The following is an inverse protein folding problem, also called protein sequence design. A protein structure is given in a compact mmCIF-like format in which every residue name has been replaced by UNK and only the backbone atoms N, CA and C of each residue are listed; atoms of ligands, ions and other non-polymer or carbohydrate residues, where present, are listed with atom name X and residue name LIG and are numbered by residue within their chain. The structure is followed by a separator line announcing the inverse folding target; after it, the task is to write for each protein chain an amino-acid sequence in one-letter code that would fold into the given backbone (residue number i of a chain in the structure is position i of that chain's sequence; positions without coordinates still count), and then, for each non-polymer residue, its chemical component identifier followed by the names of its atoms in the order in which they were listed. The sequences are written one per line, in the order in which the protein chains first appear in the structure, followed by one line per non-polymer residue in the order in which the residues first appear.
data_IF_818945174458
#
_entry.id   IF_818945174458
#
_cell.length_a   1.000
_cell.length_b   1.000
_cell.length_c   1.000
_cell.angle_alpha   90.00
_cell.angle_beta   90.00
_cell.angle_gamma   90.00
#
_symmetry.space_group_name_H-M   'P 1'
#
loop_
_entity.id
_entity.type
_entity.pdbx_description
1 polymer ?
#
# COMPACT_ATOMS: atom_id res chain seq x y z
N UNK A 1 15.14 -17.48 -6.40
CA UNK A 1 14.69 -17.32 -5.10
C UNK A 1 15.90 -16.39 -4.44
N UNK A 2 16.66 -16.21 -4.32
CA UNK A 2 17.55 -15.72 -3.78
C UNK A 2 17.27 -13.84 -4.44
N UNK A 3 17.42 -13.68 -5.75
CA UNK A 3 17.42 -12.65 -6.46
C UNK A 3 15.93 -11.84 -6.32
N UNK A 4 14.60 -12.91 -6.26
CA UNK A 4 13.59 -11.86 -5.71
C UNK A 4 13.47 -11.66 -4.31
N UNK A 5 14.02 -12.53 -3.39
CA UNK A 5 14.01 -12.11 -2.03
C UNK A 5 15.23 -10.90 -1.72
N UNK A 6 16.04 -10.36 -2.64
CA UNK A 6 17.22 -9.48 -2.49
C UNK A 6 15.94 -8.23 -2.98
N UNK A 7 15.65 -7.93 -3.77
CA UNK A 7 14.68 -6.63 -4.74
C UNK A 7 13.31 -6.72 -3.60
N UNK A 8 12.90 -7.86 -2.91
CA UNK A 8 11.86 -7.46 -1.81
C UNK A 8 12.56 -6.58 -0.80
N UNK A 9 13.41 -7.46 -0.06
CA UNK A 9 14.21 -6.58 0.96
C UNK A 9 14.53 -4.99 0.99
N UNK A 10 14.92 -4.89 -0.88
CA UNK A 10 15.67 -3.28 -0.55
C UNK A 10 14.12 -2.83 -0.69
N UNK A 11 13.04 -3.34 -0.95
CA UNK A 11 11.98 -2.35 -1.52
C UNK A 11 10.83 -2.09 0.17
N UNK A 12 11.14 -3.00 0.48
CA UNK A 12 10.64 -3.22 1.99
C UNK A 12 11.47 -2.26 2.99
N UNK A 13 13.11 -2.18 2.40
CA UNK A 13 13.64 -1.00 3.48
C UNK A 13 13.29 -0.21 3.01
N UNK A 14 13.02 0.50 1.73
CA UNK A 14 12.53 1.88 1.46
C UNK A 14 11.03 1.95 2.31
N UNK A 15 10.26 1.32 1.90
CA UNK A 15 8.68 1.28 1.88
C UNK A 15 8.88 1.67 3.71
N UNK A 16 9.03 0.54 4.81
CA UNK A 16 9.20 0.98 5.77
C UNK A 16 9.77 2.12 6.64
N UNK A 17 11.51 2.30 6.26
CA UNK A 17 11.85 3.97 6.12
C UNK A 17 11.07 4.96 5.73
N UNK A 18 10.63 4.85 4.85
CA UNK A 18 9.40 6.01 4.65
C UNK A 18 8.37 6.59 5.26
N UNK A 19 7.89 5.07 6.16
CA UNK A 19 6.58 5.23 6.05
C UNK A 19 6.68 5.42 8.07
N UNK A 20 7.72 4.84 8.10
CA UNK A 20 8.37 5.45 10.06
C UNK A 20 8.76 7.02 9.68
N UNK A 21 9.31 7.55 8.72
CA UNK A 21 9.72 8.57 8.73
C UNK A 21 8.29 9.78 8.67
N UNK A 22 7.68 9.48 8.02
CA UNK A 22 5.93 10.29 7.88
C UNK A 22 5.27 10.27 9.18
N UNK A 23 5.50 9.03 9.33
CA UNK A 23 4.48 9.05 10.76
C UNK A 23 5.00 9.28 12.19
N UNK A 24 6.35 9.62 11.89
CA UNK A 24 7.30 10.09 13.38
C UNK A 24 7.39 11.92 12.84
N UNK A 25 7.17 12.20 12.05
CA UNK A 25 7.64 13.59 11.56
C UNK A 25 6.46 14.31 11.23
N UNK A 26 5.38 13.77 10.89
CA UNK A 26 4.08 14.82 10.54
C UNK A 26 2.97 14.31 11.41
N UNK A 27 2.53 15.75 11.50
CA UNK A 27 0.83 15.66 11.75
C UNK A 27 -0.16 14.38 10.98
N UNK A 28 -1.50 13.82 11.73
CA UNK A 28 -2.18 13.13 10.80
C UNK A 28 -2.89 14.29 9.83
N UNK A 29 -2.74 13.55 8.82
CA UNK A 29 -3.40 14.77 7.34
C UNK A 29 -2.79 15.70 7.28
N UNK A 30 -1.81 15.74 7.45
CA UNK A 30 -0.74 17.20 7.59
C UNK A 30 -0.18 16.85 5.86
N UNK A 31 -0.35 17.93 4.76
CA UNK A 31 0.14 17.92 3.34
C UNK A 31 1.44 19.09 3.50
N UNK A 32 2.58 18.48 2.80
CA UNK A 32 3.24 19.63 2.50
C UNK A 32 3.20 19.52 0.73
N UNK A 33 3.50 20.50 0.26
CA UNK A 33 3.62 20.49 -1.42
C UNK A 33 5.10 20.55 -1.82
N UNK A 34 5.79 19.60 -2.45
CA UNK A 34 6.58 19.03 -3.00
C UNK A 34 7.15 19.97 -4.60
N UNK A 35 5.94 19.31 -4.86
CA UNK A 35 6.00 20.29 -6.18
C UNK A 35 4.30 20.25 -6.96
N UNK A 36 4.08 21.59 -7.66
CA UNK A 36 2.77 21.37 -8.47
C UNK A 36 1.83 20.46 -8.57
N UNK A 37 2.44 19.40 -9.03
CA UNK A 37 2.03 17.85 -8.96
C UNK A 37 2.15 17.04 -8.29
N UNK A 38 3.20 17.23 -7.52
CA UNK A 38 3.38 15.98 -6.18
C UNK A 38 3.26 16.70 -4.96
N UNK A 39 2.70 16.07 -3.71
CA UNK A 39 2.66 16.27 -2.61
C UNK A 39 2.67 15.28 -1.26
N UNK A 40 3.42 15.35 -0.60
CA UNK A 40 2.98 14.60 0.59
C UNK A 40 2.00 15.04 1.52
N UNK A 41 1.68 13.72 1.89
CA UNK A 41 0.03 14.02 2.60
C UNK A 41 -0.12 12.81 3.28
N UNK A 42 0.24 12.95 4.59
CA UNK A 42 0.14 12.29 5.76
C UNK A 42 -1.16 11.29 6.17
N UNK A 43 -1.78 10.02 5.54
CA UNK A 43 -3.06 9.73 6.00
C UNK A 43 -2.50 8.12 6.83
N UNK A 44 -3.30 7.88 7.27
CA UNK A 44 -3.56 6.27 8.18
C UNK A 44 -4.88 5.55 7.86
N UNK A 45 -4.43 4.39 7.16
CA UNK A 45 -5.75 3.78 6.05
C UNK A 45 -5.58 2.54 7.03
N UNK A 46 -6.67 2.09 7.73
CA UNK A 46 -7.37 0.86 8.29
C UNK A 46 -7.59 -0.23 7.59
N UNK A 47 -7.20 -0.19 6.28
CA UNK A 47 -7.64 -1.23 5.54
C UNK A 47 -8.72 -0.65 4.03
N UNK A 48 -8.80 0.47 4.15
CA UNK A 48 -10.15 0.83 3.27
C UNK A 48 -9.56 0.75 1.54
N UNK A 49 -10.24 0.10 0.91
CA UNK A 49 -9.85 0.05 -0.51
C UNK A 49 -11.18 1.56 -1.00
N UNK A 50 -11.06 2.11 -1.67
CA UNK A 50 -11.79 3.04 -1.95
C UNK A 50 -12.93 3.80 -1.85
N UNK A 51 -12.80 3.67 -0.36
CA UNK A 51 -13.64 4.26 0.43
C UNK A 51 -14.72 3.29 1.17
N UNK A 52 -14.49 1.96 1.01
CA UNK A 52 -15.41 0.67 1.33
C UNK A 52 -14.58 0.71 2.83
N UNK A 53 -15.41 0.26 3.44
CA UNK A 53 -15.14 -0.26 5.21
C UNK A 53 -15.49 -1.56 5.38
N UNK A 54 -14.60 -2.43 5.47
CA UNK A 54 -15.02 -4.17 6.05
C UNK A 54 -15.34 -3.72 7.22
N UNK A 55 -16.29 -4.26 8.14
CA UNK A 55 -16.89 -4.53 9.07
C UNK A 55 -15.97 -4.16 10.35
N UNK A 56 -15.45 -2.73 10.49
CA UNK A 56 -14.48 -2.01 11.69
C UNK A 56 -13.71 -2.98 12.26
N UNK A 57 -13.36 -2.97 13.04
CA UNK A 57 -12.27 -3.78 14.06
C UNK A 57 -11.64 -4.84 13.48
N UNK A 58 -12.70 -5.54 13.25
CA UNK A 58 -12.93 -7.72 12.84
C UNK A 58 -12.73 -7.74 11.26
N UNK A 59 -13.49 -6.63 10.32
CA UNK A 59 -13.19 -6.79 9.00
C UNK A 59 -11.55 -6.13 8.97
N UNK A 60 -11.00 -5.27 9.49
CA UNK A 60 -9.45 -4.84 9.91
C UNK A 60 -8.67 -6.43 9.70
N UNK A 61 -9.02 -7.15 11.18
CA UNK A 61 -8.53 -8.38 11.41
C UNK A 61 -8.39 -9.41 10.21
N UNK A 62 -9.92 -9.31 9.60
CA UNK A 62 -10.40 -10.25 8.72
C UNK A 62 -9.46 -10.08 7.22
N UNK A 63 -9.31 -8.87 7.22
CA UNK A 63 -8.59 -8.46 6.14
C UNK A 63 -6.82 -8.65 5.80
N UNK A 64 -6.37 -8.40 7.23
CA UNK A 64 -4.63 -8.42 7.60
C UNK A 64 -4.37 -10.33 7.69
N UNK A 65 -5.58 -11.12 7.97
CA UNK A 65 -5.32 -12.64 7.81
C UNK A 65 -5.65 -12.64 6.31
N UNK A 66 -6.42 -12.74 5.94
CA UNK A 66 -6.28 -12.71 4.18
C UNK A 66 -5.17 -12.74 3.27
N UNK A 67 -4.77 -11.39 3.72
CA UNK A 67 -3.00 -10.17 3.15
C UNK A 67 -2.27 -11.47 3.48
N UNK A 68 -2.56 -12.34 4.74
CA UNK A 68 -1.60 -13.03 4.93
C UNK A 68 -1.02 -14.56 4.41
N UNK A 69 -2.59 -14.74 4.44
CA UNK A 69 -3.09 -15.93 3.15
C UNK A 69 -2.48 -15.76 2.34
N UNK A 70 -2.65 -14.59 1.53
CA UNK A 70 -2.31 -14.52 0.05
C UNK A 70 -0.45 -14.16 0.01
N UNK A 71 -0.22 -13.78 0.82
CA UNK A 71 1.41 -13.61 0.78
C UNK A 71 2.37 -15.21 1.03
N UNK A 72 1.68 -16.31 1.74
CA UNK A 72 1.90 -17.62 2.05
C UNK A 72 2.13 -17.92 0.62
N UNK A 73 0.46 -18.08 -0.17
CA UNK A 73 0.44 -18.82 -1.01
C UNK A 73 1.40 -18.14 -2.26
N UNK A 74 1.53 -16.72 -2.05
CA UNK A 74 2.94 -16.36 -3.08
C UNK A 74 3.71 -16.22 -3.07
N UNK A 75 4.13 -16.68 -1.35
CA UNK A 75 5.67 -17.00 -1.21
C UNK A 75 5.91 -18.54 -1.72
N UNK A 76 5.07 -19.41 -2.03
CA UNK A 76 5.32 -20.72 -2.09
C UNK A 76 5.24 -20.81 -3.72
N UNK A 77 4.34 -20.28 -4.40
CA UNK A 77 4.57 -20.17 -6.09
C UNK A 77 5.90 -19.45 -6.15
N UNK A 78 6.21 -18.13 -5.93
CA UNK A 78 7.81 -17.87 -6.11
C UNK A 78 8.26 -18.76 -6.21
N UNK A 79 8.55 -19.45 -4.60
CA UNK A 79 10.00 -19.99 -4.83
C UNK A 79 9.63 -21.51 -5.55
N UNK A 80 8.47 -22.26 -5.86
CA UNK A 80 8.73 -23.54 -6.87
C UNK A 80 8.64 -22.33 -8.74
N UNK A 81 8.35 -21.01 -9.16
CA UNK A 81 8.78 -20.46 -10.24
C UNK A 81 9.81 -20.09 -10.43
N UNK A 82 10.50 -19.31 -9.36
CA UNK A 82 11.98 -18.76 -9.39
C UNK A 82 12.79 -19.54 -9.58
N UNK A 83 12.58 -21.21 -9.64
CA UNK A 83 13.75 -22.20 -9.73
C UNK A 83 13.92 -22.33 -11.31
N UNK A 84 12.93 -22.40 -11.73
CA UNK A 84 12.75 -22.15 -13.30
C UNK A 84 12.95 -20.96 -14.48
N UNK A 85 12.40 -19.66 -13.22
CA UNK A 85 12.56 -18.77 -14.37
C UNK A 85 13.68 -17.94 -14.02
N UNK A 86 14.54 -17.77 -14.93
CA UNK A 86 16.36 -17.44 -14.83
C UNK A 86 15.63 -15.34 -15.24
N UNK A 87 14.76 -15.47 -16.34
CA UNK A 87 14.38 -13.74 -16.70
C UNK A 87 14.03 -13.05 -15.89
N UNK A 88 14.58 -11.51 -15.69
CA UNK A 88 14.58 -10.34 -15.10
C UNK A 88 12.98 -10.07 -14.91
N UNK A 89 12.14 -10.38 -15.84
CA UNK A 89 11.05 -9.51 -16.71
C UNK A 89 9.81 -10.74 -15.21
N UNK A 90 10.56 -11.78 -14.86
CA UNK A 90 9.87 -12.20 -14.55
C UNK A 90 10.16 -12.40 -12.91
N UNK A 91 11.06 -12.33 -12.36
CA UNK A 91 12.11 -11.83 -11.23
C UNK A 91 11.82 -10.42 -10.45
N UNK A 92 12.03 -9.47 -11.45
CA UNK A 92 11.80 -8.11 -10.42
C UNK A 92 10.30 -7.96 -10.33
N UNK A 93 9.40 -8.25 -11.01
CA UNK A 93 7.66 -7.90 -10.53
C UNK A 93 7.37 -8.82 -9.44
N UNK A 94 7.70 -10.17 -9.55
CA UNK A 94 7.55 -10.65 -8.37
C UNK A 94 8.47 -10.40 -7.12
N UNK A 95 9.72 -10.08 -7.30
CA UNK A 95 10.06 -9.14 -5.86
C UNK A 95 9.54 -8.08 -5.53
N UNK A 96 8.52 -7.23 -6.67
CA UNK A 96 7.90 -5.83 -5.87
C UNK A 96 6.45 -6.40 -5.74
N UNK A 97 5.86 -7.33 -6.17
CA UNK A 97 4.60 -7.55 -5.53
C UNK A 97 4.81 -8.12 -4.16
N UNK A 98 5.72 -8.60 -3.93
CA UNK A 98 6.08 -9.81 -2.88
C UNK A 98 5.94 -8.75 -1.67
N UNK A 99 7.00 -7.58 -2.02
CA UNK A 99 7.35 -6.59 -1.04
C UNK A 99 5.99 -5.90 -0.69
N UNK A 100 5.47 -5.25 -2.04
CA UNK A 100 4.64 -4.74 -1.27
C UNK A 100 3.24 -5.03 -0.45
N UNK A 101 2.99 -6.45 -0.81
CA UNK A 101 2.32 -7.17 -0.46
C UNK A 101 2.89 -7.22 1.10
N UNK A 102 3.84 -7.33 0.98
CA UNK A 102 4.62 -7.59 3.26
C UNK A 102 4.55 -6.54 3.62
N UNK A 103 4.52 -5.51 2.80
CA UNK A 103 5.12 -3.80 3.84
C UNK A 103 4.03 -3.38 4.50
N UNK A 104 2.35 -3.79 3.23
CA UNK A 104 1.44 -3.43 3.76
C UNK A 104 0.84 -3.99 4.82
N UNK A 105 1.29 -5.62 5.61
CA UNK A 105 1.01 -6.48 6.25
C UNK A 105 1.94 -5.82 7.56
N UNK A 106 3.24 -5.95 6.94
CA UNK A 106 3.38 -5.35 8.62
C UNK A 106 2.93 -4.23 9.74
N UNK A 107 2.86 -2.99 8.70
CA UNK A 107 2.39 -1.95 9.10
C UNK A 107 0.66 -2.34 10.05
N UNK A 108 0.31 -3.28 9.33
CA UNK A 108 -1.27 -3.67 9.90
C UNK A 108 -1.06 -4.49 11.02
N UNK A 109 -0.32 -4.93 11.00
CA UNK A 109 0.05 -6.29 12.09
C UNK A 109 1.06 -5.23 13.56
N UNK A 110 2.09 -4.84 13.13
CA UNK A 110 2.75 -4.17 14.26
C UNK A 110 2.63 -2.90 14.70
N UNK A 111 2.43 -2.15 13.84
CA UNK A 111 2.24 -0.59 13.93
C UNK A 111 1.89 0.09 15.85
N UNK A 112 0.49 -0.84 15.37
CA UNK A 112 -0.53 -0.68 16.59
C UNK A 112 0.60 -1.10 17.66
N UNK A 113 1.55 -1.90 17.89
CA UNK A 113 2.41 -2.05 18.83
C UNK A 113 3.51 -1.28 19.07
N UNK A 114 4.18 -0.92 18.08
CA UNK A 114 5.64 -0.10 18.08
C UNK A 114 5.48 1.29 18.49
N UNK A 115 4.07 1.63 18.21
CA UNK A 115 3.90 3.65 18.32
C UNK A 115 3.37 3.87 19.23
N UNK A 116 3.26 4.99 19.50
CA UNK A 116 2.25 5.32 20.67
C UNK A 116 1.10 5.91 20.89
N UNK A 117 1.08 6.43 19.50
CA UNK A 117 -0.45 6.88 18.79
C UNK A 117 -0.55 6.43 17.48
N UNK A 118 -1.78 6.66 17.25
CA UNK A 118 -2.56 6.23 15.72
C UNK A 118 -3.85 6.08 15.34
N UNK A 119 -4.53 6.23 14.42
CA UNK A 119 -5.74 5.97 14.03
C UNK A 119 -6.39 4.84 15.16
N UNK A 120 -7.33 4.50 15.65
CA UNK A 120 -8.10 3.58 16.34
C UNK A 120 -9.59 3.44 15.84
N UNK A 121 -10.22 2.22 16.08
CA UNK A 121 -11.19 2.20 15.63
C UNK A 121 -12.54 2.11 17.32
N UNK A 122 -12.86 3.27 17.12
CA UNK A 122 -14.05 3.67 18.36
C UNK A 122 -15.34 2.50 17.78
N UNK A 123 -15.66 1.65 18.60
CA UNK A 123 -16.79 0.41 18.70
C UNK A 123 -18.06 1.29 19.22
N UNK A 124 -18.03 2.45 19.50
CA UNK A 124 -19.39 2.69 20.30
C UNK A 124 -20.31 3.83 19.01
N UNK A 125 -18.93 4.25 18.34
CA UNK A 125 -19.76 5.45 16.89
C UNK A 125 -19.32 4.63 15.93
N UNK A 126 -18.89 3.52 15.82
CA UNK A 126 -18.41 2.72 14.78
C UNK A 126 -17.44 3.69 13.80
N UNK A 127 -17.30 4.45 14.35
CA UNK A 127 -16.00 5.09 13.17
C UNK A 127 -14.33 4.72 13.83
N UNK A 128 -13.42 5.04 12.68
CA UNK A 128 -12.32 5.33 13.02
C UNK A 128 -11.66 6.86 12.95
N UNK A 129 -11.26 7.15 14.77
CA UNK A 129 -10.98 7.74 14.94
C UNK A 129 -9.33 8.19 14.96
N UNK A 130 -8.80 9.34 14.06
CA UNK A 130 -7.52 10.21 14.11
C UNK A 130 -6.93 10.70 15.67
N UNK A 131 -6.30 10.67 15.53
CA UNK A 131 -5.24 11.46 16.42
C UNK A 131 -4.84 12.63 16.10
N UNK A 132 -3.93 13.37 17.28
CA UNK A 132 -3.48 14.79 17.91
C UNK A 132 -1.94 14.58 17.96
N UNK A 133 -1.09 15.22 17.45
CA UNK A 133 -0.09 15.37 18.11
C UNK A 133 1.09 14.59 17.17
N UNK A 134 2.25 14.21 16.80
CA UNK A 134 3.41 13.27 16.22
C UNK A 134 3.71 12.24 16.88
N UNK A 135 3.43 10.92 15.80
CA UNK A 135 3.87 9.93 16.83
C UNK A 135 5.01 9.64 16.89
N UNK A 136 5.25 8.49 18.16
CA UNK A 136 6.98 8.24 18.32
C UNK A 136 6.55 6.68 18.64
N UNK A 137 8.28 6.02 17.98
CA UNK A 137 8.71 4.73 17.78
C UNK A 137 8.63 4.41 18.97
N UNK A 138 8.45 3.78 20.02
CA UNK A 138 8.68 3.80 21.79
C UNK A 138 8.06 2.55 22.19
N UNK A 139 7.17 1.75 21.53
CA UNK A 139 6.74 0.33 22.03
C UNK A 139 5.66 0.39 23.09
N UNK A 140 4.96 1.65 23.32
CA UNK A 140 4.17 1.64 24.45
C UNK A 140 2.46 1.27 23.65
N UNK A 141 2.65 1.38 22.53
CA UNK A 141 1.23 0.96 21.86
C UNK A 141 -0.06 1.58 21.84
N UNK A 142 -0.89 1.53 20.48
CA UNK A 142 -1.90 1.91 20.39
C UNK A 142 -3.09 1.61 20.43
N UNK A 143 -2.72 0.09 19.87
CA UNK A 143 -3.66 -1.15 19.00
C UNK A 143 -3.00 -2.31 19.49
N UNK A 144 -3.75 -3.25 19.38
CA UNK A 144 -3.42 -4.54 19.24
C UNK A 144 -2.55 -5.03 18.23
N UNK A 145 -2.45 -6.09 18.16
CA UNK A 145 -1.72 -7.51 17.29
C UNK A 145 -2.76 -6.95 15.85
N UNK A 146 -2.07 -6.49 15.02
CA UNK A 146 -3.41 -6.88 14.10
C UNK A 146 -4.13 -5.07 13.91
N UNK A 147 -4.24 -3.94 15.24
CA UNK A 147 -4.55 -3.22 14.85
C UNK A 147 -4.24 -2.31 14.44
N UNK A 148 -2.71 -1.50 13.50
CA UNK A 148 -1.73 -1.17 13.12
C UNK A 148 -2.64 -0.58 12.18
N UNK A 149 -2.54 0.69 11.55
CA UNK A 149 -3.28 1.07 10.17
C UNK A 149 -1.91 1.59 9.16
N UNK A 150 -2.13 1.31 8.06
CA UNK A 150 -1.17 1.48 7.13
C UNK A 150 -0.81 2.97 6.90
N UNK A 151 0.56 2.93 6.66
CA UNK A 151 1.03 4.51 6.39
C UNK A 151 0.81 4.77 4.65
N UNK A 152 -0.07 5.62 4.52
CA UNK A 152 0.04 6.87 3.19
C UNK A 152 0.47 7.78 3.20
N UNK A 153 1.24 8.50 1.62
CA UNK A 153 1.58 9.36 2.18
C UNK A 153 1.99 10.10 0.39
N UNK A 154 1.95 9.35 -1.11
CA UNK A 154 2.24 9.73 -1.73
C UNK A 154 0.91 10.73 -2.64
N UNK A 155 0.99 11.87 -3.14
CA UNK A 155 -0.85 11.77 -3.48
C UNK A 155 -0.32 12.97 -4.81
N UNK A 156 -0.85 12.26 -5.53
CA UNK A 156 -0.15 13.07 -7.19
C UNK A 156 -1.62 13.84 -7.99
N UNK A 157 -2.26 14.59 -7.56
CA UNK A 157 -3.48 15.47 -8.23
C UNK A 157 -3.42 15.66 -9.59
N UNK A 158 -3.45 15.27 -10.73
CA UNK A 158 -3.10 15.40 -11.80
C UNK A 158 -3.50 16.02 -12.44
N UNK A 159 -5.44 16.13 -12.03
CA UNK A 159 -6.57 17.16 -12.82
C UNK A 159 -6.83 17.26 -11.55
N UNK A 160 -7.03 18.28 -10.84
CA UNK A 160 -7.82 19.26 -10.12
C UNK A 160 -8.63 20.39 -10.77
N UNK A 161 -9.52 20.56 -11.10
CA UNK A 161 -9.98 21.48 -11.80
C UNK A 161 -11.67 22.06 -11.73
N UNK A 162 -12.45 22.91 -12.00
CA UNK A 162 -13.89 22.70 -12.50
C UNK A 162 -13.77 23.32 -13.80
N UNK A 163 -15.02 22.09 -13.72
CA UNK A 163 -15.05 21.95 -15.26
C UNK A 163 -15.59 23.17 -16.28
N UNK A 164 -15.67 23.57 -17.37
CA UNK A 164 -16.10 24.55 -18.11
C UNK A 164 -17.66 24.26 -18.37
N UNK A 165 -18.76 25.69 -17.63
CA UNK A 165 -20.01 25.30 -18.02
C UNK A 165 -20.96 24.89 -18.57
N UNK A 166 -19.95 25.36 -20.04
CA UNK A 166 -20.45 24.50 -21.48
C UNK A 166 -20.18 23.37 -21.84
N UNK A 167 -19.42 22.68 -20.68
CA UNK A 167 -19.63 20.70 -20.96
C UNK A 167 -20.79 20.62 -21.03
N UNK A 168 -21.71 19.53 -21.60
CA UNK A 168 -23.07 18.66 -21.01
C UNK A 168 -22.82 18.31 -19.84
N UNK A 169 -23.94 18.21 -18.96
CA UNK A 169 -24.26 17.21 -18.27
C UNK A 169 -23.08 17.68 -16.61
N UNK A 170 -21.80 18.16 -16.72
CA UNK A 170 -21.04 17.68 -15.84
C UNK A 170 -20.17 19.43 -15.95
N UNK A 171 -20.83 20.36 -16.42
CA UNK A 171 -19.94 22.04 -16.77
C UNK A 171 -20.49 22.83 -14.95
N UNK A 172 -19.56 22.96 -14.58
CA UNK A 172 -19.51 23.62 -13.52
C UNK A 172 -18.91 22.94 -12.31
N UNK A 173 -19.07 21.24 -12.27
CA UNK A 173 -18.60 20.66 -11.79
C UNK A 173 -17.24 20.08 -11.44
N UNK A 174 -16.56 19.50 -10.14
CA UNK A 174 -15.24 19.67 -9.89
C UNK A 174 -14.51 18.55 -10.20
N UNK A 175 -13.68 18.11 -11.63
CA UNK A 175 -13.06 16.82 -11.93
C UNK A 175 -11.78 16.84 -10.61
N UNK A 176 -11.44 15.59 -10.40
CA UNK A 176 -10.47 15.22 -9.28
C UNK A 176 -10.11 13.63 -10.32
N UNK A 177 -8.80 14.31 -10.63
CA UNK A 177 -8.14 12.66 -11.59
C UNK A 177 -7.07 11.98 -10.75
N UNK A 178 -6.93 10.90 -10.42
CA UNK A 178 -5.62 10.57 -9.53
C UNK A 178 -5.04 11.41 -8.60
N UNK A 179 -6.53 11.64 -7.57
CA UNK A 179 -6.22 12.37 -6.56
C UNK A 179 -6.26 10.91 -5.45
N UNK A 180 -5.49 10.11 -5.53
CA UNK A 180 -5.30 9.04 -4.43
C UNK A 180 -4.18 9.17 -3.80
N UNK A 181 -4.22 8.70 -1.96
CA UNK A 181 -3.09 8.60 -1.68
C UNK A 181 -2.28 7.10 -1.10
N UNK A 182 -1.55 7.00 -1.39
CA UNK A 182 -0.05 5.65 -1.45
C UNK A 182 0.78 5.54 -1.44
N UNK A 183 1.25 4.67 -1.01
CA UNK A 183 3.05 4.75 -0.50
C UNK A 183 3.75 3.47 -1.18
N UNK A 184 5.00 3.39 -0.99
CA UNK A 184 6.05 2.90 -1.66
C UNK A 184 5.33 1.35 -2.12
N UNK A 185 4.54 0.47 -0.73
CA UNK A 185 4.27 -0.92 -1.45
C UNK A 185 3.47 -1.03 -2.07
N UNK A 186 2.22 0.17 -2.45
CA UNK A 186 0.94 -0.18 -3.23
C UNK A 186 2.24 0.13 -4.53
N UNK A 187 2.66 1.58 -4.74
CA UNK A 187 3.33 1.42 -6.19
C UNK A 187 4.24 0.27 -6.84
N UNK A 188 4.87 -0.29 -5.61
CA UNK A 188 5.39 -1.49 -6.19
C UNK A 188 4.90 -2.86 -6.89
N UNK A 189 3.51 -2.76 -5.95
CA UNK A 189 2.99 -3.61 -6.36
C UNK A 189 1.73 -3.80 -7.75
N UNK A 190 1.73 -2.19 -7.77
CA UNK A 190 1.36 -1.58 -9.24
C UNK A 190 2.37 -1.12 -10.62
N UNK A 191 3.85 -0.95 -10.28
CA UNK A 191 4.25 -1.45 -11.18
C UNK A 191 5.12 -2.80 -11.11
N UNK A 192 5.20 -3.65 -10.30
CA UNK A 192 4.92 -5.00 -10.52
C UNK A 192 4.02 -5.30 -10.97
N UNK A 193 2.61 -5.37 -11.15
CA UNK A 193 1.24 -6.19 -11.94
C UNK A 193 1.90 -5.14 -13.46
N UNK A 194 2.05 -4.69 -13.65
CA UNK A 194 2.32 -3.89 -14.82
C UNK A 194 3.47 -4.77 -15.56
N UNK A 195 3.98 -4.62 -14.98
CA UNK A 195 5.72 -5.35 -15.50
C UNK A 195 5.55 -6.75 -16.28
N UNK A 196 4.39 -7.68 -14.89
CA UNK A 196 4.18 -8.90 -15.09
C UNK A 196 3.26 -9.10 -16.41
N UNK A 197 2.15 -8.17 -16.40
CA UNK A 197 1.02 -8.05 -17.42
C UNK A 197 1.68 -7.99 -18.77
N UNK A 198 2.92 -6.90 -18.96
CA UNK A 198 3.37 -6.76 -20.08
C UNK A 198 4.29 -8.05 -20.41
N UNK A 199 4.81 -8.30 -19.55
CA UNK A 199 5.64 -9.78 -19.70
C UNK A 199 4.64 -11.02 -20.48
N UNK A 200 3.46 -10.97 -19.83
CA UNK A 200 2.01 -12.26 -19.92
C UNK A 200 1.69 -11.84 -21.43
N UNK A 201 1.70 -10.94 -21.98
CA UNK A 201 1.06 -10.58 -23.11
C UNK A 201 2.07 -10.29 -24.38
N UNK A 202 3.40 -10.04 -24.13
CA UNK A 202 4.38 -9.39 -25.31
C UNK A 202 5.71 -10.48 -25.17
N UNK A 203 6.16 -11.07 -23.84
CA UNK A 203 6.90 -12.19 -23.78
C UNK A 203 6.81 -13.67 -23.28
N UNK A 204 5.42 -14.38 -23.76
CA UNK A 204 4.86 -15.37 -22.83
C UNK A 204 6.20 -16.51 -22.46
N UNK A 205 7.15 -16.90 -23.12
CA UNK A 205 8.12 -17.46 -23.04
C UNK A 205 9.20 -17.16 -21.87
N UNK A 206 8.87 -16.09 -20.57
CA UNK A 206 9.38 -15.98 -19.86
C UNK A 206 8.79 -16.88 -18.43
N UNK A 207 7.67 -17.24 -18.75
CA UNK A 207 6.84 -17.66 -17.53
C UNK A 207 7.03 -19.02 -17.80
N UNK A 208 6.63 -19.81 -16.78
CA UNK A 208 6.62 -21.26 -16.70
C UNK A 208 5.70 -22.03 -17.83
N UNK A 209 5.99 -22.75 -18.58
CA UNK A 209 4.86 -23.72 -19.58
C UNK A 209 3.82 -24.26 -18.70
N UNK A 210 3.91 -23.99 -17.84
CA UNK A 210 2.43 -24.65 -16.64
C UNK A 210 1.45 -23.98 -16.80
N UNK A 211 1.98 -22.33 -16.97
CA UNK A 211 0.58 -21.09 -16.49
C UNK A 211 -0.06 -21.51 -18.26
N UNK A 212 0.27 -21.86 -18.93
CA UNK A 212 -0.45 -22.16 -20.41
C UNK A 212 -1.05 -23.49 -21.06
N UNK A 213 -1.11 -24.27 -19.99
CA UNK A 213 -1.88 -25.45 -19.92
C UNK A 213 -3.09 -25.65 -18.75
#
# INVERSE_FOLDING_TARGET
MKKVLGITFLILLIDQISKIYIKTHFHLHEEVKVFDWFYLTYVENPGMAYGVQLGGFLGKIGLSLLRLVLIAFMAFYINKWSKKATSWLFIIPAGLIFAGAIGNLIDSIFYGIIFDTGTTYDSAFQVWDGYSGISKLNFEGYAPLFGGCVVDMFRFPLIDSILPEWVPIWGGDRIQFFNYIFNVADSSITVGAIILAFAYFFKPGVFPKEWFK
#
